data_IF_992845615302
#
_entry.id   IF_992845615302
#
_cell.length_a   1.000
_cell.length_b   1.000
_cell.length_c   1.000
_cell.angle_alpha   90.00
_cell.angle_beta   90.00
_cell.angle_gamma   90.00
#
_symmetry.space_group_name_H-M   'P 1'
#
loop_
_entity.id
_entity.type
_entity.pdbx_description
1 polymer ?
#
# COMPACT_ATOMS: atom_id res chain seq x y z
N UNK A 1 3.23 29.50 -88.17
CA UNK A 1 4.33 29.42 -86.92
C UNK A 1 3.65 30.94 -86.03
N UNK A 2 2.57 30.83 -85.23
CA UNK A 2 2.10 31.34 -84.33
C UNK A 2 1.22 30.51 -82.94
N UNK A 3 1.55 29.36 -82.50
CA UNK A 3 0.74 28.26 -81.70
C UNK A 3 2.14 28.28 -80.25
N UNK A 4 3.05 28.42 -80.37
CA UNK A 4 3.93 28.39 -78.96
C UNK A 4 3.36 29.20 -78.03
N UNK A 5 3.15 30.35 -78.26
CA UNK A 5 3.32 31.40 -76.89
C UNK A 5 2.25 31.07 -75.87
N UNK A 6 0.78 30.44 -76.87
CA UNK A 6 -0.06 30.29 -76.15
C UNK A 6 0.18 28.93 -74.91
N UNK A 7 0.73 28.13 -75.34
CA UNK A 7 1.02 27.20 -74.65
C UNK A 7 1.79 27.05 -73.35
N UNK A 8 2.92 28.31 -74.08
CA UNK A 8 4.26 28.18 -72.70
C UNK A 8 3.58 28.85 -71.75
N UNK A 9 2.53 29.80 -72.00
CA UNK A 9 2.04 30.66 -70.93
C UNK A 9 0.90 29.51 -69.83
N UNK A 10 0.19 28.62 -70.57
CA UNK A 10 -0.39 27.79 -69.66
C UNK A 10 0.36 27.01 -68.83
N UNK A 11 1.43 26.54 -69.46
CA UNK A 11 2.46 25.42 -68.77
C UNK A 11 2.99 26.86 -67.32
N UNK A 12 3.55 27.70 -67.51
CA UNK A 12 3.50 28.53 -66.51
C UNK A 12 2.60 28.78 -65.44
N UNK A 13 1.17 29.01 -65.93
CA UNK A 13 0.20 29.22 -64.84
C UNK A 13 0.28 27.75 -63.74
N UNK A 14 0.14 26.89 -64.74
CA UNK A 14 -0.14 25.32 -64.11
C UNK A 14 1.53 25.01 -62.77
N UNK A 15 2.48 25.45 -63.56
CA UNK A 15 3.59 25.16 -62.84
C UNK A 15 3.33 26.02 -61.27
N UNK A 16 3.22 27.17 -61.63
CA UNK A 16 2.67 28.49 -60.61
C UNK A 16 1.91 27.72 -59.70
N UNK A 17 0.59 27.15 -60.08
CA UNK A 17 -0.70 26.99 -58.98
C UNK A 17 0.01 25.54 -58.57
N UNK A 18 0.57 24.44 -59.13
CA UNK A 18 1.06 23.29 -58.44
C UNK A 18 2.16 23.80 -56.91
N UNK A 19 3.14 24.50 -57.31
CA UNK A 19 4.37 25.26 -56.05
C UNK A 19 3.28 25.68 -55.34
N UNK A 20 1.99 26.90 -55.58
CA UNK A 20 0.86 27.27 -54.55
C UNK A 20 0.32 26.42 -53.56
N UNK A 21 0.07 24.87 -54.43
CA UNK A 21 -1.20 24.33 -53.31
C UNK A 21 0.10 23.61 -52.65
N UNK A 22 1.19 23.40 -53.70
CA UNK A 22 2.45 22.42 -52.14
C UNK A 22 2.59 23.74 -50.96
N UNK A 23 2.98 24.76 -51.34
CA UNK A 23 3.23 25.81 -50.43
C UNK A 23 1.90 25.79 -49.38
N UNK A 24 0.60 26.10 -49.70
CA UNK A 24 -0.23 25.80 -48.89
C UNK A 24 -0.52 24.41 -47.93
N UNK A 25 0.62 23.11 -48.55
CA UNK A 25 0.22 21.80 -48.00
C UNK A 25 1.26 21.63 -46.65
N UNK A 26 2.33 22.35 -47.48
CA UNK A 26 3.41 22.67 -46.43
C UNK A 26 3.22 23.39 -44.99
N UNK A 27 2.22 24.46 -45.25
CA UNK A 27 1.64 25.71 -44.33
C UNK A 27 1.26 24.81 -43.21
N UNK A 28 0.07 24.32 -43.90
CA UNK A 28 -0.70 23.25 -43.13
C UNK A 28 -0.28 21.97 -41.80
N UNK A 29 1.06 21.95 -42.65
CA UNK A 29 2.08 20.35 -42.02
C UNK A 29 2.50 21.08 -41.20
N UNK A 30 3.21 22.06 -41.27
CA UNK A 30 3.92 23.28 -40.37
C UNK A 30 2.45 23.44 -39.22
N UNK A 31 1.54 23.99 -39.67
CA UNK A 31 0.61 24.25 -38.47
C UNK A 31 0.34 23.40 -37.58
N UNK A 32 -0.21 22.19 -38.16
CA UNK A 32 -0.28 20.64 -37.12
C UNK A 32 0.63 20.26 -36.30
N UNK A 33 1.83 19.74 -37.23
CA UNK A 33 2.90 19.88 -36.31
C UNK A 33 3.65 20.63 -34.98
N UNK A 34 2.81 21.92 -35.04
CA UNK A 34 2.79 23.02 -33.96
C UNK A 34 2.13 22.64 -33.06
N UNK A 35 1.02 22.17 -33.56
CA UNK A 35 -0.46 22.50 -32.59
C UNK A 35 0.08 21.05 -31.69
N UNK A 36 0.69 20.01 -32.48
CA UNK A 36 0.74 18.58 -31.63
C UNK A 36 1.80 18.68 -30.63
N UNK A 37 3.11 19.44 -30.91
CA UNK A 37 4.01 19.72 -30.08
C UNK A 37 3.38 20.08 -29.00
N UNK A 38 2.96 21.55 -29.07
CA UNK A 38 2.45 22.03 -27.86
C UNK A 38 1.83 21.56 -27.01
N UNK A 39 0.39 20.39 -27.45
CA UNK A 39 -0.19 19.80 -26.76
C UNK A 39 0.63 18.89 -25.70
N UNK A 40 1.62 18.19 -26.57
CA UNK A 40 2.15 16.98 -26.43
C UNK A 40 3.49 17.39 -24.95
N UNK A 41 4.23 18.84 -24.98
CA UNK A 41 4.53 19.63 -23.83
C UNK A 41 3.61 19.74 -22.75
N UNK A 42 2.09 20.00 -23.06
CA UNK A 42 1.52 20.76 -21.94
C UNK A 42 0.69 19.48 -20.70
N UNK A 43 0.73 18.19 -22.08
CA UNK A 43 0.54 16.87 -21.24
C UNK A 43 1.79 16.68 -20.02
N UNK A 44 3.07 16.58 -20.99
CA UNK A 44 4.27 16.17 -20.32
C UNK A 44 4.03 17.03 -18.70
N UNK A 45 4.27 18.47 -18.92
CA UNK A 45 4.18 18.90 -17.56
C UNK A 45 3.31 18.95 -16.91
N UNK A 46 1.68 18.57 -17.44
CA UNK A 46 0.65 18.23 -16.12
C UNK A 46 1.55 17.22 -15.46
N UNK A 47 1.63 15.77 -16.10
CA UNK A 47 2.18 15.03 -15.55
C UNK A 47 3.21 15.16 -14.86
N UNK A 48 4.57 15.41 -14.62
CA UNK A 48 5.50 16.19 -14.35
C UNK A 48 4.84 16.76 -13.04
N UNK A 49 3.88 17.90 -13.49
CA UNK A 49 3.15 18.45 -12.47
C UNK A 49 2.30 17.66 -11.01
N UNK A 50 1.86 16.80 -11.61
CA UNK A 50 1.33 15.47 -10.89
C UNK A 50 1.78 14.54 -9.93
N UNK A 51 2.92 14.19 -11.03
CA UNK A 51 3.73 13.48 -9.91
C UNK A 51 4.80 14.33 -8.72
N UNK A 52 4.93 15.21 -9.06
CA UNK A 52 5.91 16.12 -8.08
C UNK A 52 4.40 16.50 -7.08
N UNK A 53 3.50 16.97 -6.98
CA UNK A 53 2.45 16.87 -6.15
C UNK A 53 2.23 15.90 -5.32
N UNK A 54 2.02 14.58 -6.07
CA UNK A 54 2.15 13.08 -5.02
C UNK A 54 3.29 12.75 -4.65
N UNK A 55 4.94 13.07 -5.13
CA UNK A 55 5.39 12.76 -3.82
C UNK A 55 5.81 14.07 -2.61
N UNK A 56 5.43 15.08 -3.19
CA UNK A 56 5.18 15.78 -1.92
C UNK A 56 4.15 15.85 -0.86
N UNK A 57 3.23 14.93 -1.23
CA UNK A 57 1.94 14.16 -0.18
C UNK A 57 2.28 13.30 0.30
N UNK A 58 2.96 12.42 -0.48
CA UNK A 58 3.95 11.30 0.29
C UNK A 58 5.26 11.76 1.30
N UNK A 59 5.52 12.83 0.92
CA UNK A 59 6.74 12.92 1.77
C UNK A 59 6.35 13.63 2.87
N UNK A 60 5.34 14.76 2.85
CA UNK A 60 4.16 15.07 3.97
C UNK A 60 3.51 14.15 5.03
N UNK A 61 3.06 12.94 4.35
CA UNK A 61 2.42 11.93 5.07
C UNK A 61 3.53 10.94 5.71
N UNK A 62 4.08 10.74 5.29
CA UNK A 62 5.42 10.10 6.00
C UNK A 62 5.85 10.66 7.05
N UNK A 63 6.51 11.97 6.81
CA UNK A 63 6.71 13.28 8.30
C UNK A 63 5.70 13.42 9.30
N UNK A 64 4.18 13.40 8.84
CA UNK A 64 3.22 13.83 10.26
C UNK A 64 3.35 11.88 10.18
N UNK A 65 3.53 11.29 9.57
CA UNK A 65 3.20 9.48 10.25
C UNK A 65 4.43 9.47 11.29
N UNK A 66 5.48 9.98 10.65
CA UNK A 66 6.81 9.69 11.48
C UNK A 66 6.63 10.24 13.23
N UNK A 67 6.43 11.93 12.84
CA UNK A 67 6.01 12.70 14.30
C UNK A 67 5.20 11.88 15.17
N UNK A 68 3.96 11.47 14.86
CA UNK A 68 2.80 11.36 15.19
C UNK A 68 3.58 10.05 15.94
N UNK A 69 4.13 8.84 15.36
CA UNK A 69 4.81 8.17 15.91
C UNK A 69 5.89 7.63 17.07
N UNK A 70 6.84 9.15 16.73
CA UNK A 70 7.36 9.85 17.79
C UNK A 70 6.89 10.28 18.92
N UNK A 71 5.75 10.83 18.90
CA UNK A 71 5.02 11.20 19.87
C UNK A 71 4.52 10.29 20.63
N UNK A 72 4.17 9.38 20.47
CA UNK A 72 3.09 8.24 20.84
C UNK A 72 4.47 7.38 21.21
N UNK A 73 5.23 6.91 20.90
CA UNK A 73 6.64 6.17 21.44
C UNK A 73 7.07 7.40 22.80
N UNK A 74 7.49 8.53 23.03
CA UNK A 74 7.69 9.33 24.11
C UNK A 74 6.81 9.25 25.46
N UNK A 75 5.33 9.21 24.76
CA UNK A 75 4.56 9.21 25.65
C UNK A 75 4.37 7.84 26.10
N UNK A 76 4.22 6.67 25.68
CA UNK A 76 4.19 5.41 26.59
C UNK A 76 5.38 5.02 26.80
N UNK A 77 6.81 5.05 26.32
CA UNK A 77 7.97 5.17 27.39
C UNK A 77 7.97 6.03 27.98
N UNK A 78 7.50 7.01 28.30
CA UNK A 78 7.84 8.15 29.51
C UNK A 78 7.13 7.51 30.36
N UNK A 79 5.94 7.38 30.22
CA UNK A 79 4.82 6.70 31.29
C UNK A 79 5.53 5.76 31.83
N UNK A 80 5.72 4.55 31.06
CA UNK A 80 6.66 3.13 31.94
C UNK A 80 7.95 3.67 32.76
N UNK A 81 8.73 4.88 32.09
CA UNK A 81 9.99 4.82 32.77
C UNK A 81 9.48 5.76 33.46
N UNK A 82 8.67 6.82 34.26
CA UNK A 82 8.28 7.41 35.34
C UNK A 82 7.83 6.51 36.07
N UNK A 83 6.97 5.25 35.96
CA UNK A 83 6.51 4.12 36.46
C UNK A 83 7.89 3.17 36.99
N UNK A 84 9.10 2.86 36.34
CA UNK A 84 9.97 2.19 36.66
C UNK A 84 10.51 3.34 37.43
N UNK A 85 10.82 4.44 37.86
CA UNK A 85 12.09 5.32 38.50
C UNK A 85 11.19 5.61 39.89
N UNK A 86 9.23 5.62 39.62
CA UNK A 86 9.04 5.38 41.07
C UNK A 86 9.15 4.60 41.73
N UNK A 87 8.97 2.95 41.48
CA UNK A 87 9.49 1.74 41.29
C UNK A 87 10.65 1.73 42.25
N UNK A 88 11.49 2.20 41.64
CA UNK A 88 13.27 2.10 42.33
C UNK A 88 13.57 3.21 43.40
N UNK A 89 12.80 4.58 43.21
CA UNK A 89 12.69 4.97 44.66
C UNK A 89 12.06 4.34 45.88
N UNK A 90 10.81 3.87 45.64
CA UNK A 90 10.29 3.62 46.80
C UNK A 90 11.05 2.01 47.23
N UNK A 91 11.92 1.36 45.96
CA UNK A 91 12.64 0.01 47.38
C UNK A 91 13.88 0.35 47.66
N UNK A 92 14.23 1.61 47.17
CA UNK A 92 15.43 2.46 47.84
C UNK A 92 15.12 3.03 49.15
N UNK A 93 13.77 3.18 49.75
CA UNK A 93 13.66 3.54 50.97
C UNK A 93 12.77 2.19 51.74
N UNK A 94 13.20 1.33 51.10
CA UNK A 94 12.04 -0.11 52.09
C UNK A 94 13.47 -0.34 52.27
N UNK A 95 13.65 -0.84 53.89
CA UNK A 95 14.70 -1.71 54.65
C UNK A 95 14.23 -2.58 54.83
N UNK A 96 13.11 -3.43 54.00
CA UNK A 96 13.01 -4.43 55.24
C UNK A 96 13.00 -5.63 54.07
N UNK A 97 13.41 -5.83 53.28
CA UNK A 97 14.56 -6.66 52.56
C UNK A 97 13.31 -7.53 51.48
N UNK A 98 12.62 -6.25 50.20
CA UNK A 98 11.61 -6.70 49.51
C UNK A 98 12.81 -6.01 48.08
N UNK A 99 13.58 -5.74 48.45
CA UNK A 99 14.46 -5.22 47.03
C UNK A 99 14.40 -6.13 45.94
N UNK A 100 14.44 -7.70 45.95
CA UNK A 100 14.68 -8.29 44.88
C UNK A 100 13.29 -8.78 44.14
N UNK A 101 12.22 -8.05 44.67
CA UNK A 101 10.94 -8.47 44.00
C UNK A 101 10.51 -7.07 43.37
N UNK A 102 10.95 -5.86 43.39
CA UNK A 102 10.97 -4.51 42.79
C UNK A 102 12.17 -4.46 41.58
N UNK A 103 13.24 -4.97 42.09
CA UNK A 103 14.32 -5.20 41.28
C UNK A 103 13.58 -5.27 39.69
N UNK A 104 13.31 -6.86 39.90
CA UNK A 104 12.15 -7.63 39.11
C UNK A 104 11.25 -7.40 38.49
N UNK A 105 10.43 -6.29 39.03
CA UNK A 105 9.73 -5.38 38.45
C UNK A 105 9.99 -4.24 37.18
N UNK A 106 10.94 -4.32 37.63
CA UNK A 106 11.37 -2.63 36.65
C UNK A 106 12.05 -3.47 35.80
N UNK A 107 12.79 -4.90 35.97
CA UNK A 107 13.64 -5.12 34.63
C UNK A 107 12.21 -5.95 33.85
N UNK A 108 11.06 -5.98 33.96
CA UNK A 108 9.64 -6.09 33.36
C UNK A 108 9.60 -5.04 32.63
N UNK A 109 9.17 -4.06 33.15
CA UNK A 109 9.15 -2.98 32.45
C UNK A 109 9.85 -2.80 31.37
N UNK A 110 10.96 -2.76 31.64
CA UNK A 110 12.74 -2.23 30.81
C UNK A 110 12.25 -3.28 29.47
N UNK A 111 11.63 -4.25 29.92
CA UNK A 111 11.75 -5.72 29.18
C UNK A 111 10.69 -5.38 28.02
N UNK A 112 9.28 -4.82 28.62
CA UNK A 112 8.73 -4.42 27.86
C UNK A 112 8.87 -3.19 26.98
N UNK A 113 9.06 -2.32 27.63
CA UNK A 113 9.58 -0.92 26.78
C UNK A 113 10.53 -1.39 25.55
N UNK A 114 11.19 -2.00 25.94
CA UNK A 114 12.57 -2.50 24.28
C UNK A 114 11.82 -3.25 23.58
N UNK A 115 10.82 -4.11 23.95
CA UNK A 115 10.16 -4.93 23.12
C UNK A 115 9.45 -3.85 22.53
N UNK A 116 8.60 -3.34 22.64
CA UNK A 116 7.10 -2.20 22.37
C UNK A 116 8.31 -1.34 21.08
N UNK A 117 8.97 -1.20 21.37
CA UNK A 117 11.02 -0.27 20.64
C UNK A 117 10.62 -1.27 19.25
N UNK A 118 10.86 -2.20 19.52
CA UNK A 118 11.25 -3.26 18.37
C UNK A 118 10.04 -3.93 17.63
N UNK A 119 9.46 -3.89 18.27
CA UNK A 119 7.73 -4.28 17.49
C UNK A 119 7.36 -2.95 16.65
N UNK A 120 7.39 -1.64 17.43
CA UNK A 120 7.00 -0.62 16.21
C UNK A 120 8.40 -0.44 15.13
N UNK A 121 9.61 -0.85 15.38
CA UNK A 121 10.69 -0.48 14.68
C UNK A 121 10.36 -1.39 13.29
N UNK A 122 10.36 -2.99 13.90
CA UNK A 122 9.79 -3.93 12.86
C UNK A 122 8.51 -3.79 11.72
N UNK A 123 7.73 -3.31 12.61
CA UNK A 123 6.37 -3.00 11.75
C UNK A 123 6.89 -1.65 10.72
N UNK A 124 7.67 -0.93 10.71
CA UNK A 124 8.13 0.45 9.88
C UNK A 124 8.94 -0.14 8.82
N UNK A 125 10.00 -0.95 8.71
CA UNK A 125 10.64 -1.95 7.81
C UNK A 125 9.70 -2.65 6.74
N UNK A 126 9.55 -1.46 5.93
CA UNK A 126 8.80 -1.97 4.38
C UNK A 126 10.11 -2.29 3.83
N UNK A 127 10.54 -2.64 3.75
CA UNK A 127 12.24 -3.81 2.85
C UNK A 127 12.17 -4.55 3.03
N UNK A 128 11.16 -5.36 3.80
CA UNK A 128 11.33 -7.32 4.16
C UNK A 128 10.31 -7.78 3.08
N UNK A 129 9.40 -7.06 2.35
CA UNK A 129 8.92 -8.36 1.57
C UNK A 129 9.71 -8.37 -0.21
N UNK A 130 10.70 -7.21 -0.57
CA UNK A 130 11.32 -7.36 -1.66
C UNK A 130 12.64 -8.47 -1.66
N UNK A 131 12.91 -8.68 -0.18
CA UNK A 131 13.88 -9.53 0.34
C UNK A 131 13.38 -11.02 0.75
N UNK A 132 12.31 -10.89 1.27
CA UNK A 132 11.48 -12.13 2.13
C UNK A 132 10.54 -13.05 1.39
N UNK A 133 9.74 -12.31 0.56
CA UNK A 133 8.63 -12.64 0.00
C UNK A 133 7.19 -13.26 0.64
N UNK A 134 6.40 -12.83 0.10
CA UNK A 134 4.85 -12.54 0.69
C UNK A 134 4.46 -14.16 2.15
N UNK A 135 4.65 -14.68 1.55
CA UNK A 135 4.23 -15.89 2.30
C UNK A 135 5.64 -16.09 3.65
N UNK A 136 6.57 -15.77 3.88
CA UNK A 136 7.74 -15.24 5.01
C UNK A 136 7.54 -14.04 5.65
N UNK A 137 6.43 -13.82 5.17
CA UNK A 137 6.00 -11.71 5.71
C UNK A 137 5.03 -12.34 6.04
N UNK A 138 4.04 -13.19 5.43
CA UNK A 138 2.73 -13.61 6.71
C UNK A 138 3.07 -14.02 7.87
N UNK A 139 3.70 -15.23 7.96
CA UNK A 139 4.21 -16.01 8.58
C UNK A 139 4.46 -15.44 9.93
N UNK A 140 5.99 -14.59 9.42
CA UNK A 140 5.84 -13.39 10.19
C UNK A 140 4.72 -12.26 10.89
N UNK A 141 4.04 -12.28 10.72
CA UNK A 141 3.15 -10.93 11.18
C UNK A 141 2.18 -12.22 11.73
N UNK A 142 1.52 -13.37 11.28
CA UNK A 142 1.05 -14.15 12.61
C UNK A 142 1.96 -14.24 13.76
N UNK A 143 2.89 -14.99 13.62
CA UNK A 143 3.42 -15.42 15.06
C UNK A 143 3.98 -13.75 15.95
N UNK A 144 3.65 -12.76 15.29
CA UNK A 144 4.24 -11.83 15.87
C UNK A 144 2.78 -11.25 16.44
N UNK A 145 1.40 -11.25 16.04
CA UNK A 145 -0.13 -11.33 16.30
C UNK A 145 0.08 -12.62 17.40
N UNK A 146 0.32 -13.81 17.49
CA UNK A 146 0.03 -15.00 18.72
C UNK A 146 0.88 -14.51 19.49
N UNK A 147 2.22 -14.28 19.47
CA UNK A 147 2.77 -13.42 20.45
C UNK A 147 2.25 -12.55 21.20
N UNK A 148 1.66 -11.76 21.29
CA UNK A 148 1.28 -10.68 21.91
C UNK A 148 -0.46 -11.18 21.92
N UNK A 149 -0.93 -12.51 21.81
CA UNK A 149 -1.89 -13.14 22.04
C UNK A 149 -3.67 -12.14 22.03
N UNK A 150 -3.18 -11.73 20.54
CA UNK A 150 -4.04 -10.64 20.08
C UNK A 150 -5.44 -11.39 19.35
N UNK A 151 -5.14 -11.83 18.65
CA UNK A 151 -5.77 -13.17 18.09
C UNK A 151 -5.55 -13.95 17.65
N UNK A 152 -6.02 -15.28 17.25
CA UNK A 152 -5.55 -17.10 17.07
C UNK A 152 -5.62 -16.33 15.50
N UNK A 153 -4.88 -16.55 14.55
CA UNK A 153 -4.53 -16.90 13.46
C UNK A 153 -4.12 -18.47 12.74
N UNK A 154 -4.76 -18.25 11.67
CA UNK A 154 -4.35 -19.97 10.72
C UNK A 154 -3.75 -19.64 10.07
N UNK A 155 -2.70 -19.96 9.64
CA UNK A 155 -2.00 -19.85 8.13
C UNK A 155 -2.05 -20.69 7.34
N UNK A 156 -2.33 -21.27 6.68
CA UNK A 156 -2.34 -22.25 5.43
C UNK A 156 -2.12 -22.00 4.11
N UNK A 157 -0.82 -22.25 3.26
CA UNK A 157 -0.58 -22.48 1.98
C UNK A 157 0.30 -23.64 1.20
N UNK A 158 -0.08 -23.49 0.19
CA UNK A 158 0.29 -24.39 -0.75
C UNK A 158 1.50 -24.05 -1.88
N UNK A 159 1.28 -22.82 -1.86
CA UNK A 159 2.32 -21.62 -2.95
C UNK A 159 3.66 -21.90 -2.47
N UNK A 160 4.77 -21.68 -2.85
CA UNK A 160 6.04 -21.01 -2.60
C UNK A 160 5.93 -19.42 -3.21
N UNK A 161 7.21 -18.53 -2.10
CA UNK A 161 7.25 -16.92 -2.43
C UNK A 161 7.36 -17.14 -4.02
N UNK A 162 8.32 -17.43 -4.78
CA UNK A 162 8.48 -18.01 -6.42
C UNK A 162 7.78 -17.46 -6.80
N UNK A 163 6.35 -17.78 -6.76
CA UNK A 163 5.42 -18.15 -7.33
C UNK A 163 4.38 -16.63 -7.77
N UNK A 164 4.85 -15.56 -7.21
CA UNK A 164 4.04 -13.82 -6.74
C UNK A 164 5.64 -13.10 -7.13
N UNK A 165 5.24 -12.13 -8.40
CA UNK A 165 6.06 -11.25 -8.20
C UNK A 165 6.59 -10.56 -6.99
N UNK A 166 7.56 -10.47 -6.65
CA UNK A 166 8.33 -9.94 -5.57
C UNK A 166 6.81 -7.65 -5.20
N UNK A 167 7.22 -7.42 -6.47
CA UNK A 167 6.02 -6.31 -6.53
C UNK A 167 4.62 -5.93 -5.97
N UNK A 168 4.40 -7.60 -6.57
CA UNK A 168 2.53 -7.46 -6.17
C UNK A 168 2.94 -8.41 -4.68
N UNK A 169 4.12 -9.05 -4.39
CA UNK A 169 4.16 -9.43 -3.00
C UNK A 169 3.46 -8.66 -1.84
N UNK A 170 3.98 -7.51 -2.42
CA UNK A 170 4.29 -6.57 -1.18
C UNK A 170 2.86 -5.56 -1.08
N UNK A 171 2.18 -5.70 -2.50
CA UNK A 171 0.64 -5.33 -2.11
C UNK A 171 -0.14 -6.11 -1.71
N UNK A 172 0.30 -7.34 -2.18
CA UNK A 172 -0.60 -8.53 -1.46
C UNK A 172 -0.69 -8.76 -0.26
N UNK A 173 0.51 -8.24 0.55
CA UNK A 173 0.30 -8.33 2.28
C UNK A 173 0.64 -6.85 2.58
N UNK A 174 -0.02 -5.89 2.15
CA UNK A 174 -0.57 -4.89 2.34
C UNK A 174 -2.31 -4.78 2.79
N UNK A 175 -2.62 -6.08 1.78
CA UNK A 175 -4.39 -6.32 1.78
C UNK A 175 -4.33 -6.88 3.09
N UNK A 176 -3.69 -8.40 3.06
CA UNK A 176 -3.52 -9.16 4.40
C UNK A 176 -3.28 -8.42 5.73
N UNK A 177 -2.52 -7.31 6.23
CA UNK A 177 -2.20 -6.93 6.52
C UNK A 177 -3.66 -5.80 7.24
N UNK A 178 -3.87 -4.98 6.24
CA UNK A 178 -5.20 -4.89 6.30
C UNK A 178 -6.49 -5.24 6.71
N UNK A 179 -6.57 -6.55 6.05
CA UNK A 179 -7.38 -7.54 6.79
C UNK A 179 -7.48 -7.67 8.15
N UNK A 180 -6.31 -8.66 9.16
CA UNK A 180 -5.56 -8.14 9.92
C UNK A 180 -6.36 -7.18 10.85
N UNK A 181 -6.02 -6.11 10.58
CA UNK A 181 -5.81 -5.03 11.30
C UNK A 181 -7.43 -4.41 11.42
N UNK A 182 -8.57 -5.07 10.74
CA UNK A 182 -9.75 -4.77 10.55
C UNK A 182 -9.90 -5.92 11.48
N UNK A 183 -9.89 -6.67 11.68
CA UNK A 183 -10.28 -8.04 12.43
C UNK A 183 -9.92 -7.44 13.95
N UNK A 184 -8.49 -7.13 14.20
CA UNK A 184 -8.48 -6.70 15.61
C UNK A 184 -9.22 -5.52 15.59
N UNK A 185 -9.39 -4.32 15.20
CA UNK A 185 -10.06 -3.27 15.60
C UNK A 185 -11.38 -3.40 14.92
N UNK A 186 -12.25 -3.94 14.21
CA UNK A 186 -13.78 -3.77 14.77
C UNK A 186 -14.49 -4.87 14.76
N UNK A 187 -13.77 -6.19 14.32
CA UNK A 187 -14.75 -7.38 14.33
C UNK A 187 -14.83 -7.72 15.70
N UNK A 188 -13.88 -7.52 16.35
CA UNK A 188 -13.92 -8.64 18.13
C UNK A 188 -13.86 -10.07 17.87
N UNK A 189 -13.42 -10.47 16.67
CA UNK A 189 -13.05 -11.64 16.43
C UNK A 189 -12.07 -12.65 16.83
N UNK A 190 -12.60 -13.96 17.37
CA UNK A 190 -11.32 -14.54 17.96
C UNK A 190 -10.38 -15.58 17.36
N UNK A 191 -10.67 -15.53 16.28
CA UNK A 191 -9.83 -16.77 15.14
C UNK A 191 -9.73 -15.71 13.18
N UNK A 192 -9.07 -15.66 13.29
CA UNK A 192 -9.18 -15.53 11.86
C UNK A 192 -8.20 -16.97 10.67
N UNK A 193 -8.20 -17.21 9.84
CA UNK A 193 -7.87 -17.76 8.64
C UNK A 193 -7.83 -17.27 7.79
N UNK A 194 -6.25 -17.89 7.18
CA UNK A 194 -5.93 -17.36 6.18
C UNK A 194 -5.38 -18.48 5.47
N UNK A 195 -5.79 -18.55 3.98
CA UNK A 195 -5.76 -19.77 2.82
C UNK A 195 -5.06 -19.00 2.10
N UNK A 196 -3.98 -19.53 1.48
CA UNK A 196 -3.12 -18.94 -0.47
C UNK A 196 -3.04 -20.31 -1.03
N UNK A 197 -3.57 -20.67 -1.53
CA UNK A 197 -4.09 -21.99 -2.50
C UNK A 197 -3.97 -21.83 -4.12
N UNK A 198 -3.28 -22.50 -4.58
CA UNK A 198 -2.49 -22.63 -5.99
C UNK A 198 -3.50 -23.34 -6.40
N UNK A 199 -4.54 -22.66 -7.83
CA UNK A 199 -5.55 -23.00 -8.67
C UNK A 199 -4.98 -23.17 -10.10
N UNK A 200 -5.22 -24.01 -10.97
CA UNK A 200 -5.17 -24.10 -12.21
C UNK A 200 -4.27 -22.59 -13.06
N UNK A 201 -5.41 -21.73 -13.27
CA UNK A 201 -4.78 -20.09 -13.66
C UNK A 201 -4.32 -18.86 -12.92
N UNK A 202 -4.69 -19.22 -11.62
CA UNK A 202 -4.57 -18.36 -10.43
C UNK A 202 -4.09 -18.92 -8.75
N UNK A 203 -3.66 -18.00 -8.62
CA UNK A 203 -3.88 -18.02 -6.87
C UNK A 203 -4.38 -17.33 -6.12
N UNK A 204 -5.62 -18.33 -5.50
CA UNK A 204 -6.67 -18.10 -4.47
C UNK A 204 -6.05 -16.94 -3.12
N UNK A 205 -6.08 -16.33 -2.64
CA UNK A 205 -6.07 -15.58 -1.44
C UNK A 205 -7.75 -15.38 -0.53
N UNK A 206 -7.49 -16.53 0.41
CA UNK A 206 -8.89 -16.03 1.43
C UNK A 206 -8.21 -15.67 3.01
N UNK A 207 -9.10 -14.90 3.24
CA UNK A 207 -8.98 -14.27 4.68
C UNK A 207 -10.10 -13.77 5.12
N UNK A 208 -10.47 -14.64 6.09
CA UNK A 208 -11.49 -15.09 6.94
C UNK A 208 -11.68 -14.87 8.21
N UNK A 209 -12.11 -14.28 8.98
CA UNK A 209 -12.25 -13.61 10.34
C UNK A 209 -13.74 -14.22 10.92
N UNK A 210 -13.54 -14.62 12.32
CA UNK A 210 -14.89 -15.00 12.98
C UNK A 210 -16.13 -14.08 13.27
N UNK A 211 -15.70 -12.68 13.53
CA UNK A 211 -16.26 -11.53 14.14
C UNK A 211 -17.32 -11.32 13.66
N UNK A 212 -17.88 -10.16 14.61
CA UNK A 212 -19.06 -9.55 14.09
C UNK A 212 -19.86 -9.15 12.82
N UNK A 213 -18.72 -9.51 11.60
CA UNK A 213 -19.50 -8.94 10.57
C UNK A 213 -20.21 -7.27 10.12
N UNK A 214 -20.31 -7.32 9.05
CA UNK A 214 -21.22 -5.57 9.13
C UNK A 214 -22.08 -5.60 8.02
N UNK A 215 -23.29 -4.78 7.38
CA UNK A 215 -23.79 -4.74 6.40
C UNK A 215 -23.38 -3.79 5.66
N UNK A 216 -23.09 -4.91 4.14
CA UNK A 216 -22.48 -4.21 3.12
C UNK A 216 -23.46 -3.19 2.22
N UNK A 217 -24.32 -2.74 2.73
CA UNK A 217 -25.35 -1.68 1.78
C UNK A 217 -25.01 -0.62 2.75
N UNK A 218 -24.26 -0.36 3.76
CA UNK A 218 -24.21 0.62 4.75
C UNK A 218 -23.61 1.51 3.69
N UNK A 219 -23.89 2.79 3.68
CA UNK A 219 -23.16 3.89 2.28
C UNK A 219 -21.73 4.49 2.77
N UNK A 220 -21.28 4.11 4.03
CA UNK A 220 -19.56 4.00 4.86
C UNK A 220 -18.92 2.60 4.62
N UNK A 221 -18.89 2.70 3.28
CA UNK A 221 -17.17 1.56 2.85
C UNK A 221 -15.97 2.37 4.25
N UNK A 222 -15.58 1.65 5.11
CA UNK A 222 -14.47 2.32 5.85
C UNK A 222 -12.95 2.43 4.63
N UNK A 223 -12.66 3.40 4.77
CA UNK A 223 -11.06 3.76 4.45
C UNK A 223 -10.01 2.29 4.29
N UNK A 224 -10.48 1.57 4.86
CA UNK A 224 -9.10 0.59 4.91
C UNK A 224 -10.17 -0.81 3.68
N UNK A 225 -11.11 -0.71 3.44
CA UNK A 225 -12.15 -1.90 2.87
C UNK A 225 -11.34 -1.04 1.44
N UNK A 226 -11.50 0.31 0.87
CA UNK A 226 -11.59 1.53 0.37
C UNK A 226 -9.88 0.88 -0.31
N UNK A 227 -9.22 0.74 0.54
CA UNK A 227 -7.35 1.23 0.20
C UNK A 227 -7.10 -0.46 -0.14
N UNK A 228 -7.86 -1.20 0.24
CA UNK A 228 -7.27 -2.77 -0.42
C UNK A 228 -8.32 -3.04 -1.51
N UNK A 229 -9.75 -2.71 -1.45
CA UNK A 229 -9.84 -2.59 -3.20
C UNK A 229 -8.98 -1.85 -4.05
N UNK A 230 -8.46 -0.77 -3.74
CA UNK A 230 -7.56 -0.40 -4.80
C UNK A 230 -6.51 -0.70 -5.09
N UNK A 231 -5.88 -0.98 -3.79
CA UNK A 231 -4.57 -2.12 -4.31
C UNK A 231 -5.07 -3.38 -5.07
N UNK A 232 -5.81 -4.08 -4.63
CA UNK A 232 -5.88 -5.14 -5.33
C UNK A 232 -6.03 -4.80 -7.08
N UNK A 233 -7.16 -3.64 -7.25
CA UNK A 233 -6.82 -3.36 -8.70
C UNK A 233 -5.56 -2.65 -8.93
N UNK A 234 -4.86 -2.32 -8.65
CA UNK A 234 -2.79 -1.64 -9.17
C UNK A 234 -2.28 -3.15 -10.00
N UNK A 235 -2.50 -4.45 -9.17
CA UNK A 235 -1.91 -5.51 -9.60
C UNK A 235 -3.10 -6.41 -10.53
N UNK A 236 -4.41 -5.38 -11.33
CA UNK A 236 -5.37 -6.35 -11.83
C UNK A 236 -5.58 -7.81 -11.30
N UNK A 237 -6.38 -7.51 -9.61
CA UNK A 237 -6.30 -8.89 -8.89
C UNK A 237 -8.27 -8.50 -8.73
N UNK A 238 -8.66 -9.69 -9.01
CA UNK A 238 -10.49 -9.82 -8.83
C UNK A 238 -10.64 -9.73 -6.83
N UNK A 239 -11.32 -9.20 -6.53
CA UNK A 239 -11.40 -8.78 -4.93
C UNK A 239 -12.54 -8.56 -5.05
N UNK A 240 -13.51 -9.56 -3.98
CA UNK A 240 -14.40 -9.99 -3.02
C UNK A 240 -14.50 -9.43 -1.79
N UNK A 241 -15.67 -9.28 -1.52
CA UNK A 241 -16.01 -9.17 0.16
C UNK A 241 -17.52 -9.85 -0.10
N UNK A 242 -17.20 -10.90 1.37
CA UNK A 242 -18.21 -11.44 2.00
C UNK A 242 -18.35 -10.89 3.21
N UNK A 243 -19.60 -10.59 3.74
CA UNK A 243 -19.57 -9.96 5.06
C UNK A 243 -21.56 -9.86 5.59
N UNK A 244 -21.65 -10.86 6.54
CA UNK A 244 -22.71 -10.31 7.12
C UNK A 244 -23.07 -10.07 8.45
N UNK A 245 -24.16 -9.56 9.15
CA UNK A 245 -24.21 -9.20 10.65
C UNK A 245 -23.81 -10.79 11.41
N UNK A 246 -23.29 -10.66 12.13
CA UNK A 246 -23.14 -12.49 13.07
C UNK A 246 -22.06 -13.70 12.32
N UNK A 247 -21.34 -12.55 10.97
CA UNK A 247 -20.88 -13.82 10.23
C UNK A 247 -19.62 -13.49 10.17
N UNK A 248 -19.16 -12.45 10.43
CA UNK A 248 -17.91 -12.10 9.89
C UNK A 248 -17.48 -11.74 9.11
N UNK A 249 -16.17 -11.62 8.51
CA UNK A 249 -15.57 -11.22 7.03
C UNK A 249 -14.72 -11.94 6.13
N UNK A 250 -15.02 -12.28 4.87
CA UNK A 250 -14.23 -13.12 4.13
C UNK A 250 -13.78 -12.23 2.93
N UNK A 251 -12.84 -12.25 2.62
CA UNK A 251 -12.24 -11.29 1.40
C UNK A 251 -11.80 -12.17 0.60
N UNK A 252 -11.84 -12.64 -0.15
CA UNK A 252 -11.15 -13.54 -1.73
C UNK A 252 -10.91 -12.33 -2.63
N UNK A 253 -9.14 -13.24 -3.03
CA UNK A 253 -8.19 -12.48 -3.97
C UNK A 253 -7.68 -13.35 -5.26
N UNK A 254 -8.08 -13.13 -6.42
CA UNK A 254 -7.50 -14.30 -7.32
C UNK A 254 -6.37 -13.28 -8.07
N UNK A 255 -5.39 -13.90 -8.08
CA UNK A 255 -4.51 -13.46 -8.50
C UNK A 255 -3.30 -14.23 -9.61
N UNK A 256 -4.04 -13.63 -10.60
CA UNK A 256 -3.79 -14.65 -12.07
C UNK A 256 -2.17 -14.75 -11.92
N UNK A 257 -1.89 -16.55 -12.37
CA UNK A 257 -0.58 -16.34 -13.06
C UNK A 257 -0.46 -15.92 -14.40
N UNK A 258 0.85 -15.20 -14.47
CA UNK A 258 1.25 -14.50 -15.64
C UNK A 258 1.66 -15.69 -16.73
#
# INVERSE_FOLDING_TARGET
MTDFSSTDNVILYITGLVFAIVAIFVLIYIFFYRKKSELLLERQKKQTQFEQELSMAIAEMKETTLSYIGQELHDDLGQKMSVAKLMINHGLEDENGNQKEILTEINEIIGESIRDIRSLSKSFITEQIENLGLIKSIQREVSRIDRLNLMKINFEHNIEDTDIEAKDGLILFRIVQESINNSLKHSRAKTMNIDLLDLPNFIEIILKDNGIGFEKNSNSKGSGLISMQKRAKLINTDFQIKTATGNGTEIRIKYNKN
#
